data_IF_080003141864
#
_entry.id   IF_080003141864
#
_cell.length_a   1.000
_cell.length_b   1.000
_cell.length_c   1.000
_cell.angle_alpha   90.00
_cell.angle_beta   90.00
_cell.angle_gamma   90.00
#
_symmetry.space_group_name_H-M   'P 1'
#
loop_
_entity.id
_entity.type
_entity.pdbx_description
1 polymer ?
#
# COMPACT_ATOMS: atom_id res chain seq x y z
N UNK A 1 32.05 43.88 -28.05
CA UNK A 1 31.59 43.26 -27.45
C UNK A 1 30.46 42.90 -26.80
N UNK A 2 29.27 41.65 -27.30
CA UNK A 2 28.08 41.39 -26.66
C UNK A 2 27.22 40.41 -27.56
N UNK A 3 27.80 39.18 -27.28
CA UNK A 3 27.61 37.38 -27.33
C UNK A 3 26.02 37.42 -27.18
N UNK A 4 24.84 37.83 -27.67
CA UNK A 4 23.62 37.11 -28.08
C UNK A 4 23.89 35.76 -28.07
N UNK A 5 23.66 35.01 -27.46
CA UNK A 5 23.48 33.16 -27.26
C UNK A 5 22.41 33.45 -27.15
N UNK A 6 21.74 33.67 -28.49
CA UNK A 6 20.08 33.05 -28.36
C UNK A 6 20.08 31.77 -28.65
N UNK A 7 19.84 31.26 -27.58
CA UNK A 7 19.26 29.71 -27.55
C UNK A 7 18.24 29.33 -28.39
N UNK A 8 18.73 28.83 -29.74
CA UNK A 8 17.61 28.13 -30.74
C UNK A 8 17.34 26.77 -30.19
N UNK A 9 16.39 26.81 -29.33
CA UNK A 9 15.88 25.71 -28.84
C UNK A 9 15.20 24.92 -30.45
N UNK A 10 16.37 24.03 -30.61
CA UNK A 10 16.13 22.91 -31.73
C UNK A 10 14.50 22.05 -31.37
N UNK A 11 13.75 22.60 -32.64
CA UNK A 11 12.46 21.81 -32.24
C UNK A 11 12.77 20.51 -32.31
N UNK A 12 13.24 19.23 -32.07
CA UNK A 12 13.39 18.03 -31.88
C UNK A 12 12.25 17.42 -32.82
N UNK A 13 11.63 17.32 -34.16
CA UNK A 13 10.46 16.58 -34.71
C UNK A 13 9.93 15.49 -33.58
N UNK A 14 8.89 15.43 -32.65
CA UNK A 14 7.87 14.39 -32.35
C UNK A 14 8.87 12.47 -32.44
N UNK A 15 8.55 12.83 -33.65
CA UNK A 15 8.75 11.77 -34.60
C UNK A 15 10.38 10.78 -34.05
N UNK A 16 11.71 11.99 -34.28
CA UNK A 16 12.76 11.81 -33.95
C UNK A 16 12.86 11.10 -32.65
N UNK A 17 12.51 12.36 -31.98
CA UNK A 17 12.45 12.01 -30.42
C UNK A 17 11.89 10.04 -30.07
N UNK A 18 10.63 9.87 -30.60
CA UNK A 18 9.82 8.41 -30.93
C UNK A 18 10.85 7.02 -30.90
N UNK A 19 11.47 7.47 -32.03
CA UNK A 19 12.45 6.57 -32.94
C UNK A 19 13.57 6.17 -31.48
N UNK A 20 14.38 7.29 -30.52
CA UNK A 20 14.96 6.87 -29.81
C UNK A 20 14.35 6.66 -28.53
N UNK A 21 13.29 6.62 -28.21
CA UNK A 21 12.36 6.55 -27.16
C UNK A 21 12.00 4.63 -27.52
N UNK A 22 11.70 4.52 -28.33
CA UNK A 22 11.25 2.80 -28.89
C UNK A 22 12.30 2.16 -29.57
N UNK A 23 13.27 2.59 -30.11
CA UNK A 23 14.41 2.41 -30.50
C UNK A 23 13.91 1.00 -31.79
N UNK A 24 14.21 0.16 -32.21
CA UNK A 24 13.59 -0.40 -33.60
C UNK A 24 12.77 -1.21 -33.45
N UNK A 25 11.78 -1.00 -32.64
CA UNK A 25 10.60 -1.45 -32.49
C UNK A 25 9.41 -0.71 -33.02
N UNK A 26 9.75 -1.52 -34.69
CA UNK A 26 9.06 -1.27 -35.89
C UNK A 26 7.98 -2.78 -36.26
N UNK A 27 8.28 -3.85 -35.11
CA UNK A 27 7.57 -5.01 -34.89
C UNK A 27 7.13 -5.54 -33.50
N UNK A 28 6.08 -6.21 -33.43
CA UNK A 28 5.36 -6.69 -32.29
C UNK A 28 6.34 -7.41 -31.63
N UNK A 29 6.65 -7.24 -30.27
CA UNK A 29 7.64 -8.07 -29.38
C UNK A 29 6.97 -9.05 -28.80
N UNK A 30 7.92 -10.35 -29.18
CA UNK A 30 7.42 -11.94 -29.14
C UNK A 30 6.90 -12.20 -27.90
N UNK A 31 7.40 -11.37 -26.71
CA UNK A 31 6.54 -11.64 -24.95
C UNK A 31 5.33 -10.66 -24.87
N UNK A 32 4.92 -9.96 -26.09
CA UNK A 32 4.14 -8.77 -26.13
C UNK A 32 3.95 -7.68 -24.76
N UNK A 33 5.08 -7.65 -24.75
CA UNK A 33 5.57 -6.64 -23.89
C UNK A 33 6.38 -5.11 -24.42
N UNK A 34 5.59 -4.00 -23.65
CA UNK A 34 6.93 -3.44 -23.87
C UNK A 34 6.77 -2.07 -22.86
N UNK A 35 8.02 -2.23 -22.57
CA UNK A 35 8.71 -1.45 -21.59
C UNK A 35 9.48 -0.22 -22.17
N UNK A 36 8.78 0.94 -21.17
CA UNK A 36 8.89 2.76 -21.80
C UNK A 36 9.33 3.16 -20.46
N UNK A 37 9.61 2.33 -19.17
CA UNK A 37 10.06 2.85 -18.06
C UNK A 37 11.16 3.66 -17.77
N UNK A 38 11.50 4.81 -17.06
CA UNK A 38 12.71 5.39 -16.61
C UNK A 38 13.38 6.36 -17.92
N UNK A 39 12.71 6.23 -19.17
CA UNK A 39 13.05 6.98 -20.19
C UNK A 39 12.71 8.89 -20.37
N UNK A 40 12.34 9.60 -18.92
CA UNK A 40 11.37 11.06 -18.89
C UNK A 40 10.77 11.41 -20.32
N UNK A 41 10.18 10.07 -20.41
CA UNK A 41 8.80 10.70 -21.77
C UNK A 41 8.17 11.43 -20.97
N UNK A 42 7.84 12.46 -21.96
CA UNK A 42 6.78 13.41 -21.73
C UNK A 42 5.41 13.33 -22.42
N UNK A 43 5.47 13.04 -23.76
CA UNK A 43 4.64 12.68 -24.38
C UNK A 43 4.58 10.98 -25.30
N UNK A 44 3.26 10.21 -24.55
CA UNK A 44 3.37 9.02 -24.65
C UNK A 44 3.52 8.45 -26.57
N UNK A 45 4.25 7.66 -26.55
CA UNK A 45 4.45 7.39 -28.30
C UNK A 45 3.40 6.51 -28.68
N UNK A 46 3.00 7.46 -29.62
CA UNK A 46 1.49 6.90 -30.00
C UNK A 46 1.45 5.28 -31.12
N UNK A 47 2.93 5.09 -31.87
CA UNK A 47 2.99 3.81 -32.36
C UNK A 47 3.28 2.46 -31.32
N UNK A 48 3.18 2.26 -30.17
CA UNK A 48 2.87 1.71 -29.36
C UNK A 48 1.31 1.60 -29.02
N UNK A 49 0.54 2.32 -29.86
CA UNK A 49 -0.99 1.83 -29.38
C UNK A 49 -1.18 0.86 -31.10
N UNK A 50 -0.11 1.10 -31.66
CA UNK A 50 -0.38 -0.18 -33.26
C UNK A 50 -0.19 -1.33 -32.71
N UNK A 51 0.54 -2.02 -31.09
CA UNK A 51 0.66 -3.27 -30.67
C UNK A 51 -0.98 -3.90 -30.69
N UNK A 52 -1.93 -4.02 -31.02
CA UNK A 52 -3.34 -4.83 -30.94
C UNK A 52 -3.25 -5.87 -30.31
N UNK A 53 -2.14 -6.53 -30.36
CA UNK A 53 -1.68 -8.02 -29.39
C UNK A 53 -1.16 -7.87 -27.74
N UNK A 54 -0.77 -6.34 -27.68
CA UNK A 54 0.34 -6.13 -25.98
C UNK A 54 -1.04 -6.72 -25.57
N UNK A 55 0.00 -7.11 -24.28
CA UNK A 55 -0.38 -7.99 -22.85
C UNK A 55 -0.04 -6.97 -21.62
N UNK A 56 0.91 -6.05 -21.53
CA UNK A 56 2.08 -5.65 -20.43
C UNK A 56 2.83 -4.08 -20.89
N UNK A 57 2.24 -3.34 -20.65
CA UNK A 57 2.69 -1.84 -20.56
C UNK A 57 3.56 -1.40 -19.60
N UNK A 58 4.61 -1.22 -19.90
CA UNK A 58 5.22 -0.25 -18.55
C UNK A 58 5.63 1.22 -18.97
N UNK A 59 5.46 2.32 -18.36
CA UNK A 59 5.53 3.74 -18.13
C UNK A 59 6.08 4.55 -17.17
N UNK A 60 6.32 3.27 -16.12
CA UNK A 60 6.32 4.14 -14.64
C UNK A 60 8.12 5.19 -14.65
N UNK A 61 8.14 5.67 -13.64
CA UNK A 61 9.30 6.52 -14.12
C UNK A 61 9.73 7.69 -14.93
N UNK A 62 8.31 8.21 -15.30
CA UNK A 62 8.22 9.49 -16.72
C UNK A 62 7.40 10.63 -16.33
N UNK A 63 7.38 11.65 -17.22
CA UNK A 63 6.39 12.73 -16.98
C UNK A 63 5.74 12.87 -17.75
N UNK A 64 4.84 11.62 -17.92
CA UNK A 64 3.84 11.88 -18.23
C UNK A 64 2.52 12.26 -17.51
N UNK A 65 1.55 12.99 -18.16
CA UNK A 65 0.39 13.94 -17.76
C UNK A 65 -1.02 13.56 -18.29
N UNK A 66 -0.58 12.92 -19.14
CA UNK A 66 -2.16 11.98 -20.49
C UNK A 66 -1.58 11.00 -21.13
N UNK A 67 -2.74 10.09 -21.54
CA UNK A 67 -2.85 9.37 -22.50
C UNK A 67 -3.52 9.70 -23.40
N UNK A 68 -3.00 9.32 -24.67
CA UNK A 68 -3.79 9.53 -25.61
C UNK A 68 -5.14 8.26 -26.28
N UNK A 69 -6.39 8.94 -26.76
CA UNK A 69 -7.32 8.16 -26.64
C UNK A 69 -6.55 6.73 -28.03
N UNK A 70 -5.46 6.84 -28.38
CA UNK A 70 -5.63 5.44 -29.62
C UNK A 70 -5.06 4.44 -28.41
N UNK A 71 -4.70 4.69 -26.73
CA UNK A 71 -4.41 3.64 -25.84
C UNK A 71 -5.67 2.76 -26.22
N UNK A 72 -6.89 3.01 -26.33
CA UNK A 72 -8.14 2.48 -26.38
C UNK A 72 -7.92 0.66 -27.10
N UNK A 73 -7.26 1.35 -28.48
CA UNK A 73 -6.93 -0.17 -29.48
C UNK A 73 -6.24 -1.61 -28.89
N UNK A 74 -5.60 -0.99 -27.25
CA UNK A 74 -4.71 -2.23 -26.94
C UNK A 74 -5.89 -3.32 -26.10
N UNK A 75 -6.78 -3.29 -26.28
CA UNK A 75 -7.94 -4.40 -26.09
C UNK A 75 -7.81 -5.46 -25.37
N UNK A 76 -6.23 -5.93 -25.21
CA UNK A 76 -5.83 -7.30 -25.03
C UNK A 76 -4.96 -7.11 -23.88
N UNK A 77 -4.87 -5.97 -23.75
CA UNK A 77 -3.58 -4.84 -22.28
C UNK A 77 -4.61 -5.97 -20.60
N UNK A 78 -3.35 -6.35 -20.71
CA UNK A 78 -3.39 -6.91 -18.87
C UNK A 78 -2.92 -5.99 -17.91
N UNK A 79 -1.90 -5.56 -18.00
CA UNK A 79 -1.12 -5.16 -16.93
C UNK A 79 -0.62 -3.75 -17.43
N UNK A 80 -1.18 -2.32 -16.94
CA UNK A 80 -0.67 -1.04 -17.38
C UNK A 80 0.04 -0.60 -16.07
N UNK A 81 1.47 0.04 -16.36
CA UNK A 81 2.05 0.39 -15.07
C UNK A 81 2.86 1.84 -15.39
N UNK A 82 1.78 3.00 -14.70
CA UNK A 82 2.22 4.40 -14.86
C UNK A 82 2.37 5.18 -13.84
N UNK A 83 3.18 4.33 -12.66
CA UNK A 83 3.93 4.54 -11.28
C UNK A 83 4.76 5.93 -11.66
N UNK A 84 4.59 6.58 -10.54
CA UNK A 84 6.24 7.87 -10.62
C UNK A 84 6.06 8.31 -12.06
N UNK A 85 4.93 8.80 -12.34
CA UNK A 85 4.40 9.78 -13.40
C UNK A 85 3.86 11.60 -12.55
N UNK A 86 3.73 12.48 -13.19
CA UNK A 86 2.68 13.40 -13.82
C UNK A 86 1.37 13.34 -13.38
N UNK A 87 0.03 12.10 -13.19
CA UNK A 87 -1.04 12.66 -13.73
C UNK A 87 -1.78 13.28 -12.29
N UNK A 88 -2.67 14.13 -12.39
CA UNK A 88 -3.47 14.48 -11.55
C UNK A 88 -4.91 13.89 -11.06
N UNK A 89 -5.16 13.50 -13.07
CA UNK A 89 -5.86 12.49 -12.68
C UNK A 89 -6.20 11.21 -13.93
N UNK A 90 -6.58 9.95 -13.47
CA UNK A 90 -7.42 8.88 -14.84
C UNK A 90 -7.72 9.15 -15.73
N UNK A 91 -6.66 9.27 -16.93
CA UNK A 91 -7.43 9.47 -18.11
C UNK A 91 -8.42 8.16 -18.37
N UNK A 92 -9.63 8.76 -18.79
CA UNK A 92 -10.70 7.69 -19.13
C UNK A 92 -10.78 6.65 -19.94
N UNK A 93 -9.70 6.83 -20.94
CA UNK A 93 -9.38 5.92 -22.42
C UNK A 93 -8.68 4.56 -21.25
N UNK A 94 -8.57 4.62 -19.92
CA UNK A 94 -7.94 3.54 -19.12
C UNK A 94 -8.70 2.75 -19.43
N UNK A 95 -9.96 3.13 -18.74
CA UNK A 95 -11.54 2.51 -18.62
C UNK A 95 -11.99 1.43 -19.31
N UNK A 96 -11.35 2.29 -20.70
CA UNK A 96 -11.76 1.48 -22.20
C UNK A 96 -11.16 -0.13 -22.15
N UNK A 97 -9.89 -0.14 -21.15
CA UNK A 97 -9.09 -1.43 -21.49
C UNK A 97 -9.89 -2.93 -20.76
N UNK A 98 -10.55 -3.09 -21.29
CA UNK A 98 -11.93 -4.30 -20.86
C UNK A 98 -10.60 -5.50 -19.90
N UNK A 99 -9.93 -5.78 -20.65
CA UNK A 99 -9.25 -7.05 -20.05
C UNK A 99 -7.85 -6.71 -18.83
N UNK A 100 -7.89 -5.43 -18.39
CA UNK A 100 -7.19 -4.99 -17.98
C UNK A 100 -7.27 -5.63 -16.56
N UNK A 101 -6.13 -5.89 -15.38
CA UNK A 101 -6.14 -7.04 -14.60
C UNK A 101 -5.12 -6.45 -13.22
N UNK A 102 -4.00 -5.66 -13.86
CA UNK A 102 -3.18 -4.60 -12.82
C UNK A 102 -2.93 -3.74 -13.17
N UNK A 103 -3.25 -2.51 -12.64
CA UNK A 103 -3.48 -1.27 -12.14
C UNK A 103 -2.16 -0.41 -12.10
N UNK A 104 -1.00 -0.20 -12.07
CA UNK A 104 -0.50 1.04 -11.05
C UNK A 104 0.07 2.24 -11.27
N UNK A 105 -0.93 2.67 -10.63
CA UNK A 105 -0.38 4.29 -10.73
C UNK A 105 0.15 5.19 -9.28
N UNK A 106 0.48 4.34 -8.69
CA UNK A 106 1.84 4.82 -7.34
C UNK A 106 2.51 6.52 -7.43
N UNK A 107 2.48 6.75 -6.88
CA UNK A 107 3.79 7.94 -7.28
C UNK A 107 3.16 9.20 -7.92
N UNK A 108 2.06 9.13 -7.97
CA UNK A 108 1.43 10.47 -9.07
C UNK A 108 0.71 11.71 -8.23
N UNK A 109 -0.49 12.72 -8.57
CA UNK A 109 -1.23 13.50 -8.05
C UNK A 109 -2.36 12.93 -7.99
N UNK A 110 -2.51 11.80 -8.37
CA UNK A 110 -4.15 11.67 -8.37
C UNK A 110 -5.09 12.01 -6.69
N UNK A 111 -6.18 12.79 -6.77
CA UNK A 111 -6.91 13.09 -5.88
C UNK A 111 -8.55 11.94 -6.01
N UNK A 112 -8.95 12.14 -6.78
CA UNK A 112 -9.93 10.57 -7.32
C UNK A 112 -9.44 9.79 -8.25
N UNK A 113 -10.09 8.88 -8.31
CA UNK A 113 -10.58 8.36 -10.26
C UNK A 113 -11.68 8.36 -10.72
N UNK A 114 -12.33 7.92 -12.45
CA UNK A 114 -12.71 8.61 -12.68
C UNK A 114 -14.32 7.42 -12.46
N UNK A 115 -15.53 7.46 -12.97
CA UNK A 115 -16.44 6.63 -12.51
C UNK A 115 -16.66 5.56 -13.58
N UNK A 116 -16.15 5.77 -14.57
CA UNK A 116 -15.75 4.83 -15.60
C UNK A 116 -14.87 3.41 -15.11
N UNK A 117 -13.84 3.81 -14.37
CA UNK A 117 -13.23 2.89 -14.13
C UNK A 117 -13.73 1.46 -13.14
N UNK A 118 -15.45 1.50 -12.61
CA UNK A 118 -16.20 0.37 -12.88
C UNK A 118 -16.36 -0.77 -13.90
N UNK A 119 -15.99 0.01 -14.62
CA UNK A 119 -16.18 -0.78 -16.28
C UNK A 119 -14.93 -1.47 -16.25
N UNK A 120 -13.84 -1.71 -15.26
CA UNK A 120 -12.66 -2.88 -15.17
C UNK A 120 -13.10 -3.93 -14.84
N UNK A 121 -14.06 -4.62 -15.01
CA UNK A 121 -14.58 -5.80 -14.01
C UNK A 121 -13.65 -6.90 -13.80
N UNK A 122 -12.17 -6.65 -15.01
CA UNK A 122 -11.54 -8.02 -14.60
C UNK A 122 -10.09 -7.50 -13.78
N UNK A 123 -10.55 -6.45 -13.23
CA UNK A 123 -9.11 -5.58 -12.64
C UNK A 123 -8.97 -6.59 -11.05
N UNK A 124 -8.19 -7.32 -10.45
CA UNK A 124 -7.67 -7.74 -9.14
C UNK A 124 -6.82 -7.08 -8.89
N UNK A 125 -5.79 -6.36 -9.69
CA UNK A 125 -4.67 -5.48 -8.53
C UNK A 125 -4.98 -3.48 -9.04
N UNK A 126 -5.09 -3.24 -7.92
CA UNK A 126 -5.22 -1.56 -7.97
C UNK A 126 -4.31 -0.89 -6.97
N UNK A 127 -3.10 -0.09 -7.64
CA UNK A 127 -2.03 0.42 -6.32
C UNK A 127 -1.98 1.90 -6.76
N UNK A 128 -2.18 2.61 -5.88
CA UNK A 128 -2.61 3.87 -5.58
C UNK A 128 -2.23 4.88 -4.72
N UNK A 129 -0.97 4.11 -4.19
CA UNK A 129 -0.27 4.92 -2.93
C UNK A 129 0.50 6.10 -3.51
N UNK A 130 1.14 6.83 -2.72
CA UNK A 130 1.74 8.23 -2.64
C UNK A 130 0.90 9.00 -3.54
N UNK A 131 -0.01 9.13 -3.55
CA UNK A 131 -1.14 9.98 -4.15
C UNK A 131 -1.68 11.30 -3.32
N UNK A 132 -2.85 11.66 -3.41
CA UNK A 132 -3.03 12.59 -2.83
C UNK A 132 -4.84 12.49 -2.64
N UNK A 133 -4.92 11.03 -2.18
CA UNK A 133 -6.64 10.97 -1.69
C UNK A 133 -6.88 11.07 -0.37
N UNK A 134 -8.02 11.79 -0.24
CA UNK A 134 -8.36 12.51 1.24
C UNK A 134 -9.66 11.21 1.40
N UNK A 135 -9.99 10.88 0.95
CA UNK A 135 -10.90 9.62 0.60
C UNK A 135 -10.85 8.73 -0.29
N UNK A 136 -11.15 7.42 -0.21
CA UNK A 136 -11.09 6.40 -0.86
C UNK A 136 -12.28 6.64 -2.00
N UNK A 137 -11.77 6.93 -2.80
CA UNK A 137 -13.47 7.15 -4.16
C UNK A 137 -14.44 5.94 -3.98
N UNK A 138 -15.60 6.16 -4.08
CA UNK A 138 -16.39 5.32 -4.24
C UNK A 138 -16.34 4.21 -5.36
N UNK A 139 -15.78 4.08 -6.66
CA UNK A 139 -15.88 3.35 -7.64
C UNK A 139 -15.02 2.40 -7.42
N UNK A 140 -13.65 2.59 -6.30
CA UNK A 140 -12.87 1.34 -5.99
C UNK A 140 -14.13 0.49 -4.92
N UNK A 141 -15.03 0.69 -4.55
CA UNK A 141 -15.75 -0.49 -3.62
C UNK A 141 -17.15 -1.21 -5.22
N UNK A 142 -16.87 -1.19 -6.33
CA UNK A 142 -17.38 -1.47 -7.65
C UNK A 142 -16.65 -2.49 -8.44
N UNK A 143 -15.03 -2.92 -7.69
CA UNK A 143 -14.57 -3.33 -9.09
C UNK A 143 -14.46 -4.53 -7.43
N UNK A 144 -15.85 -5.46 -7.90
CA UNK A 144 -15.63 -6.78 -6.99
C UNK A 144 -14.87 -7.99 -7.32
N UNK A 145 -14.15 -7.59 -8.42
CA UNK A 145 -12.96 -8.98 -8.70
C UNK A 145 -11.51 -8.35 -7.73
N UNK A 146 -11.44 -7.48 -7.34
CA UNK A 146 -10.59 -6.75 -6.56
C UNK A 146 -9.56 -7.46 -5.74
N UNK A 147 -8.65 -7.95 -5.67
CA UNK A 147 -8.04 -8.95 -4.82
C UNK A 147 -6.97 -8.04 -3.95
N UNK A 148 -6.55 -7.14 -4.70
CA UNK A 148 -5.62 -6.63 -3.94
C UNK A 148 -5.50 -4.78 -4.18
N UNK A 149 -5.46 -4.30 -2.88
CA UNK A 149 -5.57 -2.95 -3.24
C UNK A 149 -4.31 -2.40 -2.09
N UNK A 150 -3.62 -1.52 -3.26
CA UNK A 150 -2.56 -0.47 -2.05
C UNK A 150 -2.94 0.76 -2.44
N UNK A 151 -3.35 1.81 -1.21
CA UNK A 151 -3.40 3.36 -1.51
C UNK A 151 -2.70 3.65 0.40
N UNK A 152 -1.62 3.16 0.45
CA UNK A 152 -0.50 3.34 1.83
C UNK A 152 -0.17 5.19 0.99
N UNK A 153 0.47 5.64 2.05
CA UNK A 153 0.89 7.46 1.74
C UNK A 153 -0.07 8.14 1.16
N UNK A 154 -0.89 8.02 1.80
CA UNK A 154 -2.00 9.21 1.31
C UNK A 154 -2.69 9.88 2.82
N UNK A 155 -3.80 10.81 2.34
CA UNK A 155 -4.32 11.68 3.24
C UNK A 155 -5.63 10.67 4.23
N UNK A 156 -5.81 9.86 4.10
CA UNK A 156 -6.95 8.99 4.16
C UNK A 156 -7.41 8.98 5.82
N UNK A 157 -8.41 9.80 6.36
CA UNK A 157 -9.00 9.47 7.80
C UNK A 157 -10.02 8.37 7.93
N UNK A 158 -10.51 8.07 6.86
CA UNK A 158 -11.50 6.85 7.39
C UNK A 158 -11.80 6.29 5.76
N UNK A 159 -11.87 4.73 5.72
CA UNK A 159 -12.80 4.11 4.50
C UNK A 159 -13.97 4.19 4.72
N UNK A 160 -14.70 3.76 3.19
CA UNK A 160 -16.16 3.63 3.03
C UNK A 160 -16.80 2.41 3.20
N UNK A 161 -18.32 2.71 4.37
CA UNK A 161 -18.65 1.68 4.47
C UNK A 161 -19.13 0.35 3.45
N UNK A 162 -19.00 0.88 2.19
CA UNK A 162 -19.03 0.11 1.07
C UNK A 162 -17.85 -0.85 0.75
N UNK A 163 -16.54 -0.42 1.30
CA UNK A 163 -15.64 -1.57 0.89
C UNK A 163 -16.07 -2.88 1.23
N UNK A 164 -17.02 -3.48 2.16
CA UNK A 164 -17.48 -4.67 2.38
C UNK A 164 -17.80 -5.53 1.03
N UNK A 165 -18.27 -4.75 0.27
CA UNK A 165 -18.31 -5.19 -1.25
C UNK A 165 -17.41 -5.93 -1.89
N UNK A 166 -16.46 -5.67 -1.78
CA UNK A 166 -15.23 -6.27 -2.08
C UNK A 166 -15.38 -7.94 -1.75
N UNK A 167 -15.67 -8.71 -2.32
CA UNK A 167 -15.48 -10.00 -1.52
C UNK A 167 -13.81 -11.07 -2.01
N UNK A 168 -14.02 -10.16 -3.18
CA UNK A 168 -12.38 -11.18 -3.21
C UNK A 168 -11.26 -10.81 -2.71
N UNK A 169 -11.60 -9.26 -1.67
CA UNK A 169 -10.16 -8.89 -1.61
C UNK A 169 -9.72 -9.98 -0.36
N UNK A 170 -8.27 -9.58 -0.88
CA UNK A 170 -7.24 -10.33 0.43
C UNK A 170 -6.56 -9.29 0.84
N UNK A 171 -6.15 -8.56 0.14
CA UNK A 171 -4.91 -7.61 0.75
C UNK A 171 -5.06 -6.28 0.19
N UNK A 172 -4.63 -5.50 1.90
CA UNK A 172 -4.90 -4.03 1.94
C UNK A 172 -3.72 -3.72 2.52
N UNK A 173 -3.26 -2.58 1.55
CA UNK A 173 -2.14 -1.65 2.41
C UNK A 173 -2.69 -0.01 2.61
N UNK A 174 -2.85 0.00 3.17
CA UNK A 174 -3.52 1.54 3.92
C UNK A 174 -2.41 1.83 5.05
N UNK A 175 -1.38 1.82 4.33
CA UNK A 175 -0.09 2.51 5.15
C UNK A 175 0.13 3.81 5.11
N UNK A 176 0.41 4.83 6.27
CA UNK A 176 1.06 5.98 5.89
C UNK A 176 0.00 7.06 5.45
N UNK A 177 -0.81 6.86 6.63
CA UNK A 177 -2.31 7.34 5.93
C UNK A 177 -2.70 8.41 7.31
N UNK A 178 -4.17 8.89 7.72
CA UNK A 178 -4.18 9.73 8.76
C UNK A 178 -5.65 9.10 9.12
N UNK A 179 -5.52 7.88 9.95
CA UNK A 179 -6.83 7.26 10.31
C UNK A 179 -6.27 6.85 11.86
N UNK A 180 -7.75 7.79 12.27
CA UNK A 180 -7.30 7.72 14.01
C UNK A 180 -8.05 6.47 14.73
N UNK A 181 -8.90 5.69 13.95
CA UNK A 181 -9.69 4.51 14.54
C UNK A 181 -9.25 3.10 13.50
N UNK A 182 -9.51 2.34 13.72
CA UNK A 182 -9.21 1.17 12.75
C UNK A 182 -10.16 1.31 12.26
N UNK A 183 -10.48 0.56 11.04
CA UNK A 183 -11.62 0.76 9.91
C UNK A 183 -12.36 0.09 10.30
N UNK A 184 -13.92 -0.32 11.22
CA UNK A 184 -14.20 -1.10 11.45
C UNK A 184 -15.15 -1.93 10.17
N UNK A 185 -15.18 -1.56 8.97
CA UNK A 185 -15.56 -2.02 7.25
C UNK A 185 -14.93 -3.37 7.36
N UNK A 186 -13.68 -3.05 7.94
CA UNK A 186 -12.73 -4.41 7.59
C UNK A 186 -13.22 -5.38 8.26
N UNK A 187 -13.80 -5.51 9.93
CA UNK A 187 -14.48 -6.95 10.36
C UNK A 187 -15.21 -7.48 9.93
N UNK A 188 -16.09 -6.84 8.83
CA UNK A 188 -16.68 -7.51 8.06
C UNK A 188 -16.06 -8.07 6.81
N UNK A 189 -14.97 -8.38 6.59
CA UNK A 189 -14.28 -8.87 5.64
C UNK A 189 -13.49 -10.08 5.57
N UNK A 190 -14.76 -11.45 6.04
CA UNK A 190 -13.47 -12.62 5.98
C UNK A 190 -12.58 -13.05 5.20
N UNK A 191 -12.45 -12.99 4.16
CA UNK A 191 -11.25 -13.68 3.36
C UNK A 191 -10.05 -12.51 3.51
N UNK A 192 -10.11 -11.21 4.27
CA UNK A 192 -9.33 -10.59 4.18
C UNK A 192 -7.42 -11.51 4.67
N UNK A 193 -6.38 -11.57 4.46
CA UNK A 193 -5.43 -12.27 4.40
C UNK A 193 -4.09 -11.19 4.87
N UNK A 194 -3.89 -9.95 4.36
CA UNK A 194 -3.10 -9.23 5.05
C UNK A 194 -3.35 -7.79 5.24
N UNK A 195 -3.63 -7.43 6.14
CA UNK A 195 -4.58 -5.88 6.85
C UNK A 195 -2.51 -5.24 7.21
N UNK A 196 -2.63 -3.86 6.47
CA UNK A 196 -1.43 -2.95 6.72
C UNK A 196 -2.09 -1.84 6.81
N UNK A 197 -2.07 -0.96 8.51
CA UNK A 197 -2.43 0.04 8.32
C UNK A 197 -1.12 0.52 8.99
N UNK A 198 0.27 0.24 9.33
CA UNK A 198 1.31 0.98 9.42
C UNK A 198 1.69 2.64 9.74
N UNK A 199 2.00 3.12 10.19
CA UNK A 199 2.45 4.66 9.96
C UNK A 199 0.78 5.37 9.88
N UNK A 200 -0.57 5.82 11.16
CA UNK A 200 -1.27 5.65 11.13
C UNK A 200 -1.57 6.21 12.40
N UNK A 201 -2.53 7.13 12.97
CA UNK A 201 -2.86 7.32 14.16
C UNK A 201 -4.15 6.68 15.15
N UNK A 202 -4.00 5.37 14.80
CA UNK A 202 -4.69 4.52 15.20
C UNK A 202 -4.55 4.11 16.27
N UNK A 203 -5.35 4.68 17.69
CA UNK A 203 -5.11 4.46 19.12
C UNK A 203 -5.56 2.84 19.67
N UNK A 204 -6.85 2.81 19.52
CA UNK A 204 -7.23 0.82 19.56
C UNK A 204 -7.72 -0.01 18.58
N UNK A 205 -7.55 -0.88 19.00
CA UNK A 205 -6.89 -2.42 17.62
C UNK A 205 -7.87 -3.12 18.58
N UNK A 206 -9.20 -3.56 17.74
CA UNK A 206 -10.06 -4.49 17.83
C UNK A 206 -9.99 -6.22 17.62
N UNK A 207 -10.74 -7.04 18.21
CA UNK A 207 -10.94 -8.48 18.33
C UNK A 207 -10.51 -8.68 16.27
N UNK A 208 -9.58 -8.79 16.00
CA UNK A 208 -9.73 -9.89 14.89
C UNK A 208 -9.66 -11.98 14.27
N UNK A 209 -9.66 -12.15 15.45
CA UNK A 209 -9.63 -13.94 15.92
C UNK A 209 -11.15 -14.14 14.70
N UNK A 210 -11.88 -13.80 14.61
CA UNK A 210 -13.18 -14.25 13.65
C UNK A 210 -12.65 -13.98 12.34
N UNK A 211 -11.76 -13.34 12.11
CA UNK A 211 -11.07 -13.34 10.22
C UNK A 211 -9.97 -14.76 10.01
N UNK A 212 -10.61 -15.09 10.30
CA UNK A 212 -10.30 -16.97 9.82
C UNK A 212 -9.38 -16.84 8.50
N UNK A 213 -9.08 -16.34 7.29
CA UNK A 213 -8.58 -16.19 6.71
C UNK A 213 -7.11 -15.37 6.56
N UNK A 214 -7.16 -14.56 8.07
CA UNK A 214 -5.93 -13.41 7.92
C UNK A 214 -4.31 -13.92 8.62
N UNK A 215 -3.86 -13.80 7.75
CA UNK A 215 -2.33 -14.47 7.73
C UNK A 215 -1.36 -13.09 8.52
N UNK A 216 -1.44 -11.80 8.08
CA UNK A 216 -0.67 -10.95 8.22
C UNK A 216 -1.45 -9.02 8.93
N UNK A 217 -0.85 -8.74 10.11
CA UNK A 217 -1.69 -7.57 10.12
C UNK A 217 -0.37 -6.90 10.65
N UNK A 218 -0.11 -5.89 9.86
CA UNK A 218 0.86 -4.46 9.97
C UNK A 218 0.32 -3.45 10.16
N UNK A 219 0.87 -3.17 12.34
CA UNK A 219 0.44 -1.98 12.63
C UNK A 219 1.06 -1.10 13.25
N UNK A 220 2.62 -0.84 13.08
CA UNK A 220 3.30 -0.47 13.40
C UNK A 220 2.92 0.76 13.58
N UNK A 221 4.25 1.98 13.82
CA UNK A 221 4.09 3.44 14.09
C UNK A 221 2.46 3.75 14.37
N UNK A 222 1.79 3.17 14.98
CA UNK A 222 0.84 3.32 15.67
C UNK A 222 0.77 4.23 16.69
N UNK A 223 -0.10 4.61 17.75
CA UNK A 223 0.03 5.52 18.78
C UNK A 223 -0.83 5.21 19.78
N UNK A 224 -0.64 3.18 19.34
CA UNK A 224 -2.16 2.04 19.91
C UNK A 224 -1.22 2.26 21.59
N UNK A 225 -2.46 1.63 22.28
CA UNK A 225 -2.39 1.55 23.53
C UNK A 225 -2.32 0.02 24.06
N UNK A 226 -3.11 -1.16 22.78
CA UNK A 226 -2.74 -2.52 22.34
C UNK A 226 -3.25 -2.82 21.56
N UNK A 227 -2.26 -4.19 21.50
CA UNK A 227 -2.24 -4.59 19.81
C UNK A 227 -3.41 -5.50 19.51
N UNK A 228 -3.50 -5.70 18.28
CA UNK A 228 -4.62 -6.61 17.80
C UNK A 228 -4.92 -8.06 18.09
N UNK A 229 -5.93 -8.29 18.81
CA UNK A 229 -6.31 -9.68 19.04
C UNK A 229 -6.45 -10.98 17.53
N UNK A 230 -5.44 -11.59 17.63
CA UNK A 230 -5.51 -12.26 16.71
C UNK A 230 -5.37 -13.97 16.86
N UNK A 231 -6.10 -14.48 15.39
CA UNK A 231 -6.08 -15.85 15.73
C UNK A 231 -4.46 -16.79 15.81
N UNK A 232 -4.44 -17.54 16.09
CA UNK A 232 -3.23 -18.49 16.04
C UNK A 232 -2.52 -18.75 15.25
N UNK A 233 -1.68 -18.76 14.36
CA UNK A 233 -0.61 -18.56 13.31
C UNK A 233 -1.01 -17.25 12.61
N UNK A 234 -1.56 -16.26 12.86
CA UNK A 234 -1.21 -14.35 12.29
C UNK A 234 0.30 -14.40 12.63
N UNK A 235 0.51 -13.56 11.68
CA UNK A 235 1.97 -12.76 11.95
C UNK A 235 1.41 -11.42 12.36
N UNK A 236 2.30 -10.72 13.05
CA UNK A 236 1.92 -9.46 14.06
C UNK A 236 2.90 -8.79 13.70
N UNK A 237 3.00 -7.60 12.71
CA UNK A 237 4.29 -6.96 12.92
C UNK A 237 3.92 -5.34 13.54
N UNK A 238 4.69 -4.91 14.60
CA UNK A 238 3.85 -3.63 15.17
C UNK A 238 4.79 -4.35 17.22
N UNK A 239 3.79 -2.94 18.06
CA UNK A 239 4.44 -2.89 19.15
C UNK A 239 3.52 -4.01 19.96
N UNK A 240 4.59 -5.25 20.80
CA UNK A 240 3.90 -6.67 21.54
C UNK A 240 3.39 -7.54 20.62
N UNK A 241 4.04 -7.63 19.56
CA UNK A 241 3.71 -8.37 17.97
C UNK A 241 4.56 -9.92 18.96
N UNK A 242 5.43 -10.22 19.70
CA UNK A 242 5.99 -10.90 20.40
C UNK A 242 5.59 -11.84 21.46
N UNK A 243 4.59 -10.50 22.60
CA UNK A 243 3.48 -10.95 23.53
C UNK A 243 2.42 -12.01 23.20
N UNK A 244 2.63 -13.20 23.39
CA UNK A 244 1.60 -14.14 22.81
C UNK A 244 0.22 -13.64 24.18
N UNK A 245 -0.90 -13.69 23.78
CA UNK A 245 -1.69 -13.88 24.67
C UNK A 245 -2.22 -14.14 25.62
N UNK A 246 -1.26 -15.94 25.74
CA UNK A 246 -0.83 -16.49 27.38
C UNK A 246 -0.73 -15.47 28.13
N UNK A 247 -0.97 -15.59 29.64
CA UNK A 247 -0.87 -14.95 30.71
C UNK A 247 0.85 -15.98 31.09
N UNK A 248 1.92 -15.13 30.90
CA UNK A 248 2.87 -15.21 31.99
C UNK A 248 2.78 -16.27 33.18
N UNK A 249 2.24 -17.33 32.86
CA UNK A 249 3.39 -18.66 34.25
C UNK A 249 4.22 -17.76 34.93
N UNK A 250 4.71 -17.21 35.89
CA UNK A 250 5.37 -16.81 36.50
C UNK A 250 5.96 -18.08 36.96
N UNK A 251 6.73 -18.57 36.56
CA UNK A 251 7.89 -19.50 36.81
C UNK A 251 8.46 -18.88 38.07
N UNK A 252 8.04 -19.56 39.55
CA UNK A 252 8.93 -18.83 40.60
C UNK A 252 9.96 -19.45 40.78
N UNK A 253 11.53 -18.40 40.47
CA UNK A 253 12.50 -18.65 41.07
C UNK A 253 12.46 -18.91 42.58
N UNK A 254 12.22 -19.82 42.96
CA UNK A 254 12.90 -20.72 44.62
C UNK A 254 13.95 -20.18 44.49
N UNK A 255 14.08 -18.98 45.64
CA UNK A 255 15.27 -18.96 46.24
C UNK A 255 16.19 -19.69 47.46
N UNK A 256 16.82 -20.79 46.73
CA UNK A 256 17.70 -21.78 47.25
C UNK A 256 18.50 -20.59 48.84
N UNK A 257 17.62 -20.85 49.67
CA UNK A 257 18.47 -20.43 51.04
C UNK A 257 18.98 -21.50 51.30
N UNK A 258 20.51 -22.27 51.23
CA UNK A 258 21.32 -22.94 52.41
C UNK A 258 21.71 -22.05 53.46
N UNK A 259 21.46 -22.92 54.23
CA UNK A 259 21.71 -22.24 55.58
C UNK A 259 23.67 -22.66 55.67
N UNK A 260 24.15 -21.49 56.32
CA UNK A 260 25.27 -22.53 57.97
C UNK A 260 25.66 -21.08 58.34
N UNK A 261 25.62 -20.74 59.41
CA UNK A 261 26.14 -20.25 60.88
C UNK A 261 27.57 -19.44 60.23
N UNK A 262 27.55 -18.59 61.03
CA UNK A 262 28.32 -17.79 62.07
C UNK A 262 28.02 -16.47 61.94
N UNK A 263 27.89 -16.73 63.42
CA UNK A 263 28.16 -15.23 64.64
C UNK A 263 26.86 -15.42 65.91
N UNK A 264 26.82 -15.87 66.81
CA UNK A 264 26.75 -15.79 68.44
C UNK A 264 27.93 -15.10 68.41
N UNK A 265 27.66 -13.80 68.71
CA UNK A 265 28.12 -13.01 70.18
C UNK A 265 27.86 -11.26 70.22
N UNK A 266 26.80 -11.11 70.85
CA UNK A 266 27.30 -10.10 71.33
C UNK A 266 25.70 -9.69 72.44
N UNK A 267 25.90 -9.13 73.71
CA UNK A 267 24.90 -9.21 74.72
C UNK A 267 23.85 -7.95 74.62
N UNK A 268 22.61 -8.26 75.24
CA UNK A 268 21.69 -7.48 75.48
C UNK A 268 21.59 -6.31 76.11
N UNK A 269 20.71 -5.17 75.70
CA UNK A 269 20.73 -3.88 75.96
C UNK A 269 20.10 -4.10 77.62
N UNK A 270 20.57 -3.02 77.97
CA UNK A 270 19.89 -3.16 79.73
C UNK A 270 18.27 -2.02 79.68
N UNK A 271 17.52 -3.04 80.88
CA UNK A 271 16.45 -2.55 80.98
C UNK A 271 16.29 -1.28 81.83
N UNK A 272 15.11 -0.35 81.02
CA UNK A 272 14.73 0.98 81.36
C UNK A 272 13.58 0.59 82.30
N UNK A 273 13.47 0.43 84.11
CA UNK A 273 12.45 0.73 84.81
C UNK A 273 12.14 1.98 84.88
N UNK A 274 10.63 2.57 84.30
CA UNK A 274 10.06 3.83 85.18
C UNK A 274 9.81 3.12 86.61
N UNK A 275 10.22 4.33 87.05
CA UNK A 275 8.78 4.85 88.79
C UNK A 275 9.68 6.00 89.78
N UNK A 276 8.77 6.74 89.19
CA UNK A 276 8.18 7.92 90.59
C UNK A 276 9.19 9.15 90.00
#
# INVERSE_FOLDING_TARGET
MGNTFRAIISFIPADICQKYILGDLEEMPIDKMVDLSSRQVRLFPLCVCSFRELVKLYLSDNKLKHLPSELEQLQNLQILALDFNNFHTLPPVVCTLKQLSILYLGNNKLGDLPAELQQLHNLKSLWIESNCFYHLPNVVCELRHLKTLHVGSNALHSLPGQLRYLKELRTLWISSNLLTEFPRVLLHMPFLEVIDVDCNAIRDFPNLTHLSGLKLVIYDHNPCINAPKVAKGVHRVGRWSEESPEPRKRSGLQRNKGAEDLNSLLPPPPLSFKHS
#
